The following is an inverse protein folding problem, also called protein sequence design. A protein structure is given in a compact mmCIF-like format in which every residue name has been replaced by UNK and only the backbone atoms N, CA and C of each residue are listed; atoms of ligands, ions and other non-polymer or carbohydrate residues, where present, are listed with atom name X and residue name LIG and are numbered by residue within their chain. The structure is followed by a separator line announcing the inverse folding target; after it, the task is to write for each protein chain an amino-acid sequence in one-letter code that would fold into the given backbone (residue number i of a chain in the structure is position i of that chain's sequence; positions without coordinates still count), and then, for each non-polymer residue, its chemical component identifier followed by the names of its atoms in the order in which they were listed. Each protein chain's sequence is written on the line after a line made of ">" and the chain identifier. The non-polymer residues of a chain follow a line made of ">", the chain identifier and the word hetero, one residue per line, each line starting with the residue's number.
data_IF_213951400165
#
_entry.id   IF_213951400165
#
_cell.length_a   1.000
_cell.length_b   1.000
_cell.length_c   1.000
_cell.angle_alpha   90.00
_cell.angle_beta   90.00
_cell.angle_gamma   90.00
#
_symmetry.space_group_name_H-M   'P 1'
#
loop_
_entity.id
_entity.type
_entity.pdbx_description
1 polymer ?
2 polymer ?
3 polymer ?
4 water ?
#
loop_
_entity_poly.entity_id
_entity_poly.type
_entity_poly.pdbx_seq_one_letter_code
_entity_poly.pdbx_strand_id
2 'polydeoxyribonucleotide' '(DT)(DC)(DA)(DA)(DA)(DA)(DC)(DG)(DT)(DC)(DA)(DG)(DC)(DG)(DG)(DA)(DC)(DG)(DT)(DT)(DT)(DT)(DG)(DA)' ?
3 'polydeoxyribonucleotide' '(DT)(DC)(DA)(DA)(DA)(DA)(DC)(DG)(DT)(DC)(DC)(DG)(DC)(DT)(DG)(DA)(DC)(DG)(DT)(DT)(DT)(DT)(DG)(DA)' ?
#
# COMPACT_ATOMS: atom_id res chain seq x y z
N UNK A 1 22.68 15.19 -6.66
CA UNK A 1 22.17 13.90 -6.22
C UNK A 1 21.67 13.93 -4.78
N UNK A 2 20.42 14.31 -4.59
CA UNK A 2 19.83 14.35 -3.24
C UNK A 2 19.87 13.00 -2.52
N UNK A 3 20.52 12.97 -1.36
CA UNK A 3 20.51 11.79 -0.51
C UNK A 3 19.35 11.90 0.49
N UNK A 4 18.53 10.86 0.57
CA UNK A 4 17.37 10.91 1.45
C UNK A 4 17.66 10.52 2.90
N UNK A 5 17.02 11.25 3.81
CA UNK A 5 16.98 10.88 5.22
C UNK A 5 16.52 9.43 5.38
N UNK A 6 17.32 8.63 6.07
CA UNK A 6 17.09 7.19 6.17
C UNK A 6 15.73 6.82 6.72
N UNK A 7 15.22 7.61 7.66
CA UNK A 7 13.89 7.37 8.21
C UNK A 7 12.83 7.49 7.14
N UNK A 8 12.98 8.51 6.29
CA UNK A 8 12.07 8.73 5.19
C UNK A 8 12.15 7.58 4.19
N UNK A 9 13.34 7.01 4.02
CA UNK A 9 13.52 5.88 3.13
C UNK A 9 12.80 4.62 3.59
N UNK A 10 12.84 4.37 4.90
CA UNK A 10 12.21 3.18 5.47
C UNK A 10 10.72 3.25 5.32
N UNK A 11 10.16 4.42 5.64
CA UNK A 11 8.75 4.68 5.46
C UNK A 11 8.32 4.47 4.00
N UNK A 12 9.06 5.10 3.10
CA UNK A 12 8.78 5.08 1.67
C UNK A 12 8.89 3.66 1.11
N UNK A 13 9.87 2.93 1.61
CA UNK A 13 10.02 1.53 1.23
C UNK A 13 8.75 0.78 1.57
N UNK A 14 8.26 0.96 2.78
CA UNK A 14 7.04 0.26 3.21
C UNK A 14 5.87 0.65 2.33
N UNK A 15 5.80 1.94 2.03
CA UNK A 15 4.70 2.48 1.26
C UNK A 15 4.77 1.97 -0.17
N UNK A 16 5.99 1.91 -0.69
CA UNK A 16 6.22 1.44 -2.05
C UNK A 16 5.95 -0.05 -2.15
N UNK A 17 6.21 -0.79 -1.06
CA UNK A 17 5.98 -2.22 -1.06
C UNK A 17 4.48 -2.52 -1.03
N UNK A 18 3.72 -1.63 -0.42
CA UNK A 18 2.29 -1.84 -0.26
C UNK A 18 1.50 -1.38 -1.48
N UNK A 19 1.73 -0.13 -1.90
CA UNK A 19 0.97 0.44 -3.00
C UNK A 19 1.85 1.14 -4.05
N UNK A 20 3.08 0.69 -4.17
CA UNK A 20 3.98 1.22 -5.19
C UNK A 20 3.91 0.39 -6.47
N UNK A 21 4.17 1.03 -7.59
CA UNK A 21 4.21 0.36 -8.88
C UNK A 21 5.47 0.71 -9.66
N UNK A 22 6.16 -0.32 -10.13
CA UNK A 22 7.37 -0.14 -10.92
C UNK A 22 7.12 -0.73 -12.29
N UNK A 23 7.10 0.13 -13.30
CA UNK A 23 6.60 -0.22 -14.63
C UNK A 23 7.68 -0.04 -15.67
N UNK A 24 7.86 -1.06 -16.50
CA UNK A 24 8.78 -0.95 -17.63
C UNK A 24 7.98 -1.24 -18.90
N UNK A 25 8.09 -0.36 -19.88
CA UNK A 25 7.39 -0.58 -21.15
C UNK A 25 8.30 -0.46 -22.37
N UNK A 26 7.90 -1.17 -23.42
CA UNK A 26 8.49 -1.01 -24.74
C UNK A 26 7.38 -0.41 -25.58
N UNK A 27 7.55 0.83 -26.02
CA UNK A 27 6.47 1.55 -26.67
C UNK A 27 6.71 1.64 -28.17
N UNK A 28 5.78 1.09 -28.95
CA UNK A 28 5.86 1.24 -30.41
C UNK A 28 5.91 2.71 -30.75
N UNK A 29 6.99 3.14 -31.39
CA UNK A 29 7.11 4.54 -31.78
C UNK A 29 8.06 4.66 -32.95
N UNK A 30 7.49 5.01 -34.10
CA UNK A 30 8.24 5.05 -35.35
C UNK A 30 9.40 6.06 -35.42
N UNK A 31 9.46 7.01 -34.49
CA UNK A 31 10.53 8.01 -34.51
C UNK A 31 11.85 7.49 -33.95
N UNK A 32 11.85 6.33 -33.32
CA UNK A 32 13.08 5.80 -32.73
C UNK A 32 13.80 4.91 -33.74
N UNK A 33 15.10 4.73 -33.52
CA UNK A 33 15.94 3.94 -34.42
C UNK A 33 15.48 2.49 -34.48
N UNK A 34 15.20 1.88 -33.33
CA UNK A 34 14.70 0.51 -33.27
C UNK A 34 13.17 0.46 -33.23
N UNK A 35 12.52 1.58 -33.55
CA UNK A 35 11.05 1.65 -33.69
C UNK A 35 10.26 1.52 -32.40
N UNK A 36 10.95 1.49 -31.26
CA UNK A 36 10.30 1.51 -29.96
C UNK A 36 11.11 2.33 -28.97
N UNK A 37 10.42 2.84 -27.95
CA UNK A 37 11.03 3.60 -26.88
C UNK A 37 11.01 2.76 -25.63
N UNK A 38 12.14 2.70 -24.93
CA UNK A 38 12.18 2.08 -23.60
C UNK A 38 11.74 3.10 -22.58
N UNK A 39 10.71 2.75 -21.82
CA UNK A 39 10.09 3.68 -20.88
C UNK A 39 10.00 3.08 -19.47
N UNK A 40 10.38 3.85 -18.46
CA UNK A 40 10.32 3.40 -17.07
C UNK A 40 9.50 4.39 -16.24
N UNK A 41 8.69 3.85 -15.34
CA UNK A 41 7.80 4.66 -14.53
C UNK A 41 7.71 4.10 -13.13
N UNK A 42 7.77 4.98 -12.15
CA UNK A 42 7.36 4.65 -10.81
C UNK A 42 6.08 5.42 -10.52
N UNK A 43 5.16 4.79 -9.82
CA UNK A 43 3.80 5.32 -9.76
C UNK A 43 3.10 4.92 -8.47
N UNK A 44 2.36 5.86 -7.89
CA UNK A 44 1.45 5.55 -6.78
C UNK A 44 0.13 6.26 -7.02
N UNK A 45 -0.95 5.62 -6.60
CA UNK A 45 -2.27 6.13 -6.85
C UNK A 45 -2.94 6.45 -5.51
N UNK A 46 -3.89 7.36 -5.56
CA UNK A 46 -4.54 7.82 -4.37
C UNK A 46 -5.87 8.37 -4.90
N UNK A 47 -6.97 8.10 -4.19
CA UNK A 47 -8.28 8.65 -4.59
C UNK A 47 -8.14 10.17 -4.62
N UNK A 48 -8.82 10.82 -5.56
CA UNK A 48 -8.53 12.24 -5.84
C UNK A 48 -8.75 13.18 -4.65
N UNK A 49 -9.69 12.82 -3.76
CA UNK A 49 -9.89 13.59 -2.54
C UNK A 49 -8.63 13.62 -1.66
N UNK A 50 -7.80 12.58 -1.77
CA UNK A 50 -6.59 12.53 -0.96
C UNK A 50 -5.30 12.83 -1.73
N UNK A 51 -5.43 13.53 -2.86
CA UNK A 51 -4.29 13.85 -3.69
C UNK A 51 -3.32 14.82 -3.00
N UNK A 52 -3.81 15.46 -1.94
CA UNK A 52 -2.97 16.30 -1.09
C UNK A 52 -1.75 15.54 -0.57
N UNK A 53 -1.85 14.23 -0.52
CA UNK A 53 -0.77 13.36 -0.06
C UNK A 53 0.27 13.14 -1.18
N UNK A 54 -0.21 13.05 -2.41
CA UNK A 54 0.66 12.94 -3.56
C UNK A 54 1.46 14.23 -3.76
N UNK A 55 0.80 15.36 -3.57
CA UNK A 55 1.45 16.66 -3.71
C UNK A 55 2.56 16.84 -2.67
N UNK A 56 2.34 16.36 -1.46
CA UNK A 56 3.42 16.40 -0.47
C UNK A 56 4.57 15.44 -0.81
N UNK A 57 4.25 14.36 -1.53
CA UNK A 57 5.29 13.45 -2.01
C UNK A 57 6.19 14.10 -3.04
N UNK A 58 5.59 14.92 -3.89
CA UNK A 58 6.34 15.69 -4.87
C UNK A 58 7.38 16.56 -4.14
N UNK A 59 6.99 17.13 -3.01
CA UNK A 59 7.87 17.94 -2.19
C UNK A 59 8.93 17.09 -1.48
N UNK A 60 8.49 16.05 -0.80
CA UNK A 60 9.40 15.18 -0.04
C UNK A 60 10.47 14.56 -0.94
N UNK A 61 10.04 13.89 -2.02
CA UNK A 61 11.00 13.26 -2.92
C UNK A 61 11.75 14.32 -3.70
N UNK A 62 11.06 15.42 -4.02
CA UNK A 62 11.67 16.55 -4.71
C UNK A 62 11.67 16.44 -6.22
N UNK A 63 11.05 15.40 -6.73
CA UNK A 63 11.02 15.16 -8.17
C UNK A 63 9.71 14.48 -8.58
N UNK A 64 9.39 14.52 -9.87
CA UNK A 64 8.13 13.97 -10.35
C UNK A 64 6.97 14.94 -10.21
N UNK A 65 5.77 14.46 -10.50
CA UNK A 65 4.59 15.30 -10.54
C UNK A 65 3.31 14.50 -10.30
N UNK A 66 2.18 15.20 -10.36
CA UNK A 66 0.90 14.58 -10.04
C UNK A 66 -0.08 14.64 -11.21
N UNK A 67 -0.58 13.49 -11.62
CA UNK A 67 -1.58 13.38 -12.67
C UNK A 67 -2.95 13.12 -12.06
N UNK A 68 -3.94 13.89 -12.49
CA UNK A 68 -5.34 13.62 -12.18
C UNK A 68 -5.95 12.85 -13.35
N UNK A 69 -6.63 11.75 -13.08
CA UNK A 69 -7.35 11.03 -14.14
C UNK A 69 -8.79 10.65 -13.76
N UNK A 70 -9.51 11.61 -13.17
CA UNK A 70 -10.89 11.40 -12.76
C UNK A 70 -11.05 11.15 -11.27
N UNK A 71 -11.34 9.89 -10.93
CA UNK A 71 -11.60 9.50 -9.56
C UNK A 71 -10.30 9.33 -8.78
N UNK A 72 -9.22 9.03 -9.50
CA UNK A 72 -7.92 8.81 -8.87
C UNK A 72 -6.84 9.72 -9.46
N UNK A 73 -5.83 10.03 -8.66
CA UNK A 73 -4.68 10.81 -9.11
C UNK A 73 -3.43 9.95 -9.03
N UNK A 74 -2.43 10.23 -9.86
CA UNK A 74 -1.17 9.52 -9.78
C UNK A 74 0.03 10.37 -9.42
N UNK A 75 0.85 9.91 -8.49
CA UNK A 75 2.20 10.42 -8.46
C UNK A 75 2.99 9.66 -9.54
N UNK A 76 3.74 10.40 -10.35
CA UNK A 76 4.47 9.84 -11.47
C UNK A 76 5.93 10.31 -11.43
N UNK A 77 6.85 9.39 -11.65
CA UNK A 77 8.27 9.72 -11.77
C UNK A 77 8.91 8.95 -12.94
N UNK A 78 9.24 9.65 -14.02
CA UNK A 78 9.73 9.03 -15.25
C UNK A 78 11.19 9.39 -15.54
N UNK A 79 11.55 10.65 -15.29
CA UNK A 79 12.93 11.09 -15.47
C UNK A 79 13.93 10.03 -15.02
N UNK A 80 14.70 9.51 -15.97
CA UNK A 80 15.63 8.41 -15.71
C UNK A 80 16.77 8.71 -14.69
N UNK A 81 17.32 9.91 -14.69
CA UNK A 81 18.34 10.22 -13.67
C UNK A 81 17.75 10.23 -12.26
N UNK A 82 16.73 11.07 -12.03
CA UNK A 82 16.11 11.08 -10.70
C UNK A 82 15.62 9.71 -10.29
N UNK A 83 15.05 8.98 -11.23
CA UNK A 83 14.50 7.66 -10.94
C UNK A 83 15.58 6.71 -10.51
N UNK A 84 16.71 6.77 -11.21
CA UNK A 84 17.85 5.93 -10.85
C UNK A 84 18.36 6.26 -9.46
N UNK A 85 18.45 7.55 -9.14
CA UNK A 85 18.95 7.98 -7.85
C UNK A 85 18.00 7.58 -6.75
N UNK A 86 16.71 7.56 -7.10
CA UNK A 86 15.63 7.26 -6.16
C UNK A 86 15.62 5.78 -5.80
N UNK A 87 15.48 4.94 -6.81
CA UNK A 87 15.48 3.49 -6.63
C UNK A 87 16.78 2.94 -6.05
N UNK A 88 17.89 3.58 -6.36
CA UNK A 88 19.19 3.19 -5.79
C UNK A 88 19.16 3.24 -4.27
N UNK A 89 18.55 4.29 -3.73
CA UNK A 89 18.51 4.51 -2.30
C UNK A 89 17.43 3.67 -1.61
N UNK A 90 16.36 3.40 -2.35
CA UNK A 90 15.19 2.71 -1.82
C UNK A 90 15.32 1.18 -1.92
N UNK A 91 16.02 0.73 -2.95
CA UNK A 91 16.20 -0.69 -3.24
C UNK A 91 16.55 -1.54 -2.01
N UNK A 92 17.61 -1.16 -1.26
CA UNK A 92 18.07 -2.01 -0.16
C UNK A 92 16.98 -2.33 0.87
N UNK A 93 16.03 -1.41 1.04
CA UNK A 93 14.95 -1.59 2.02
C UNK A 93 13.71 -2.34 1.51
N UNK A 94 13.56 -2.46 0.19
CA UNK A 94 12.38 -3.10 -0.38
C UNK A 94 12.31 -4.60 -0.10
N UNK A 95 11.11 -5.07 0.25
CA UNK A 95 10.89 -6.49 0.51
C UNK A 95 10.04 -7.19 -0.55
N UNK A 96 9.19 -6.44 -1.22
CA UNK A 96 8.26 -7.02 -2.20
C UNK A 96 8.55 -6.61 -3.64
N UNK A 97 9.03 -5.40 -3.84
CA UNK A 97 9.20 -4.91 -5.19
C UNK A 97 10.67 -4.69 -5.50
N UNK A 98 11.50 -5.38 -4.73
CA UNK A 98 12.94 -5.24 -4.86
C UNK A 98 13.45 -5.81 -6.19
N UNK A 99 12.90 -6.94 -6.62
CA UNK A 99 13.23 -7.49 -7.93
C UNK A 99 12.95 -6.51 -9.09
N UNK A 100 11.73 -6.03 -9.20
CA UNK A 100 11.42 -4.99 -10.18
C UNK A 100 12.43 -3.84 -10.09
N UNK A 101 12.72 -3.39 -8.88
CA UNK A 101 13.66 -2.28 -8.69
C UNK A 101 15.07 -2.58 -9.22
N UNK A 102 15.56 -3.79 -8.97
CA UNK A 102 16.86 -4.23 -9.49
C UNK A 102 16.91 -4.25 -11.02
N UNK A 103 15.85 -4.79 -11.62
CA UNK A 103 15.72 -4.83 -13.08
C UNK A 103 15.72 -3.43 -13.68
N UNK A 104 15.05 -2.50 -13.02
CA UNK A 104 15.00 -1.14 -13.50
C UNK A 104 16.38 -0.49 -13.42
N UNK A 105 17.08 -0.67 -12.29
CA UNK A 105 18.42 -0.14 -12.19
C UNK A 105 19.33 -0.72 -13.28
N UNK A 106 19.26 -2.03 -13.47
CA UNK A 106 20.03 -2.71 -14.51
C UNK A 106 19.70 -2.16 -15.90
N UNK A 107 18.41 -2.03 -16.21
CA UNK A 107 18.00 -1.47 -17.50
C UNK A 107 18.55 -0.05 -17.71
N UNK A 108 18.52 0.77 -16.66
CA UNK A 108 18.93 2.18 -16.76
C UNK A 108 20.43 2.33 -17.05
N UNK A 109 21.24 1.52 -16.39
CA UNK A 109 22.69 1.58 -16.59
C UNK A 109 23.13 1.07 -17.97
N UNK A 110 22.24 0.39 -18.67
CA UNK A 110 22.58 -0.23 -19.96
C UNK A 110 21.91 0.47 -21.14
N UNK A 111 21.16 1.53 -20.85
CA UNK A 111 20.50 2.31 -21.87
C UNK A 111 21.47 2.83 -22.94
N UNK A 112 22.58 3.47 -22.53
CA UNK A 112 23.60 3.95 -23.47
C UNK A 112 24.02 2.91 -24.51
N UNK A 113 24.40 1.72 -24.05
CA UNK A 113 24.87 0.67 -24.97
C UNK A 113 23.74 -0.07 -25.69
N UNK A 114 22.53 -0.04 -25.14
CA UNK A 114 21.38 -0.66 -25.78
C UNK A 114 20.99 0.06 -27.07
N UNK A 115 21.33 1.35 -27.14
CA UNK A 115 20.89 2.17 -28.25
C UNK A 115 21.91 2.16 -29.37
N UNK A 116 22.86 1.24 -29.29
CA UNK A 116 23.89 1.12 -30.32
C UNK A 116 23.86 -0.23 -31.04
N UNK A 117 23.50 -1.29 -30.34
CA UNK A 117 23.43 -2.62 -30.96
C UNK A 117 22.08 -3.31 -30.75
N UNK A 118 21.42 -3.68 -31.86
CA UNK A 118 20.10 -4.30 -31.81
C UNK A 118 20.09 -5.54 -30.91
N UNK A 119 21.26 -6.13 -30.69
CA UNK A 119 21.41 -7.30 -29.83
C UNK A 119 21.27 -6.90 -28.38
N UNK A 120 21.97 -5.84 -28.02
CA UNK A 120 21.96 -5.35 -26.65
C UNK A 120 20.59 -4.79 -26.35
N UNK A 121 19.95 -4.24 -27.38
CA UNK A 121 18.62 -3.67 -27.23
C UNK A 121 17.62 -4.76 -26.88
N UNK A 122 17.74 -5.90 -27.54
CA UNK A 122 16.83 -7.03 -27.35
C UNK A 122 17.01 -7.73 -26.00
N UNK A 123 18.24 -7.76 -25.52
CA UNK A 123 18.51 -8.36 -24.23
C UNK A 123 17.89 -7.48 -23.17
N UNK A 124 17.86 -6.18 -23.44
CA UNK A 124 17.24 -5.21 -22.56
C UNK A 124 15.71 -5.30 -22.57
N UNK A 125 15.12 -5.66 -23.72
CA UNK A 125 13.68 -5.91 -23.76
C UNK A 125 13.25 -7.16 -23.01
N UNK A 126 14.17 -8.10 -22.83
CA UNK A 126 13.86 -9.31 -22.06
C UNK A 126 13.88 -9.00 -20.57
N UNK A 127 14.67 -7.99 -20.18
CA UNK A 127 14.62 -7.53 -18.80
C UNK A 127 13.28 -6.86 -18.53
N UNK A 128 12.75 -6.14 -19.52
CA UNK A 128 11.42 -5.56 -19.40
C UNK A 128 10.33 -6.63 -19.26
N UNK A 129 10.50 -7.78 -19.91
CA UNK A 129 9.59 -8.92 -19.76
C UNK A 129 9.57 -9.44 -18.31
N UNK A 130 10.74 -9.48 -17.69
CA UNK A 130 10.85 -10.01 -16.33
C UNK A 130 10.15 -9.09 -15.34
N UNK A 131 10.33 -7.77 -15.50
CA UNK A 131 9.57 -6.79 -14.72
C UNK A 131 8.05 -7.00 -14.88
N UNK A 132 7.59 -7.08 -16.11
CA UNK A 132 6.18 -7.32 -16.38
C UNK A 132 5.66 -8.64 -15.78
N UNK A 133 6.49 -9.68 -15.75
CA UNK A 133 6.03 -10.96 -15.19
C UNK A 133 6.00 -10.96 -13.66
N UNK A 134 6.83 -10.11 -13.05
CA UNK A 134 6.83 -9.91 -11.59
C UNK A 134 5.65 -9.05 -11.12
N UNK A 135 5.13 -8.21 -12.01
CA UNK A 135 3.92 -7.46 -11.70
C UNK A 135 2.74 -8.35 -11.97
N UNK A 136 1.55 -7.76 -11.94
CA UNK A 136 0.32 -8.49 -12.29
C UNK A 136 -0.19 -8.08 -13.67
N UNK A 137 0.64 -8.37 -14.67
CA UNK A 137 0.41 -7.92 -16.01
C UNK A 137 -0.90 -8.47 -16.53
N UNK A 138 -1.81 -7.58 -16.93
CA UNK A 138 -3.08 -8.00 -17.50
C UNK A 138 -3.20 -7.70 -18.99
N UNK A 139 -2.79 -6.51 -19.42
CA UNK A 139 -3.06 -6.08 -20.80
C UNK A 139 -1.81 -5.89 -21.67
N UNK A 140 -0.67 -6.44 -21.26
CA UNK A 140 0.57 -6.22 -22.02
C UNK A 140 0.47 -6.69 -23.47
N UNK A 141 0.96 -5.87 -24.39
CA UNK A 141 0.78 -6.14 -25.81
C UNK A 141 2.14 -6.23 -26.54
N UNK A 142 3.07 -5.35 -26.20
CA UNK A 142 4.39 -5.35 -26.84
C UNK A 142 5.46 -6.04 -25.99
N UNK A 143 6.16 -7.01 -26.59
CA UNK A 143 7.15 -7.79 -25.86
C UNK A 143 8.50 -7.77 -26.56
N UNK A 144 9.45 -8.52 -26.01
CA UNK A 144 10.76 -8.64 -26.63
C UNK A 144 10.62 -9.35 -27.97
N UNK A 145 9.65 -10.25 -28.06
CA UNK A 145 9.37 -10.98 -29.29
C UNK A 145 8.74 -10.08 -30.35
N UNK A 146 7.99 -9.08 -29.90
CA UNK A 146 7.47 -8.06 -30.81
C UNK A 146 8.62 -7.31 -31.43
N UNK A 147 9.68 -7.12 -30.64
CA UNK A 147 10.87 -6.44 -31.10
C UNK A 147 11.82 -7.36 -31.82
N UNK A 148 11.71 -8.68 -31.61
CA UNK A 148 12.58 -9.62 -32.31
C UNK A 148 12.12 -9.73 -33.77
N UNK A 149 10.80 -9.81 -33.96
CA UNK A 149 10.22 -9.45 -35.23
C UNK A 149 10.52 -7.95 -35.32
N UNK A 150 10.05 -7.28 -36.35
CA UNK A 150 10.34 -5.84 -36.48
C UNK A 150 11.83 -5.55 -36.73
N UNK A 151 12.70 -6.00 -35.83
CA UNK A 151 14.14 -5.90 -36.09
C UNK A 151 14.56 -6.81 -37.26
N UNK A 152 13.60 -7.54 -37.82
CA UNK A 152 13.82 -8.29 -39.05
C UNK A 152 12.91 -7.76 -40.15
N UNK B 1 4.05 -7.11 26.86
CA UNK B 1 3.79 -6.75 25.46
C UNK B 1 5.05 -6.76 24.59
N UNK B 2 4.84 -6.87 23.28
CA UNK B 2 5.95 -6.82 22.33
C UNK B 2 6.39 -5.37 22.12
N UNK B 3 7.67 -5.10 22.31
CA UNK B 3 8.27 -3.84 21.87
C UNK B 3 8.73 -4.00 20.41
N UNK B 4 8.39 -3.04 19.55
CA UNK B 4 8.86 -3.05 18.17
C UNK B 4 9.99 -2.03 17.97
N UNK B 5 11.03 -2.41 17.22
CA UNK B 5 12.09 -1.46 16.89
C UNK B 5 11.56 -0.33 16.03
N UNK B 6 12.29 0.77 15.98
CA UNK B 6 11.86 1.90 15.17
C UNK B 6 11.93 1.60 13.68
N UNK B 7 12.88 0.75 13.28
CA UNK B 7 13.05 0.45 11.86
C UNK B 7 11.86 -0.33 11.31
N UNK B 8 11.44 -1.30 12.09
CA UNK B 8 10.23 -2.06 11.80
C UNK B 8 8.97 -1.18 11.80
N UNK B 9 8.88 -0.23 12.73
CA UNK B 9 7.70 0.63 12.79
C UNK B 9 7.61 1.63 11.64
N UNK B 10 8.78 2.10 11.18
CA UNK B 10 8.84 3.03 10.07
C UNK B 10 8.39 2.35 8.79
N UNK B 11 8.98 1.20 8.53
CA UNK B 11 8.61 0.45 7.35
C UNK B 11 7.12 0.11 7.36
N UNK B 12 6.66 -0.41 8.50
CA UNK B 12 5.28 -0.81 8.66
C UNK B 12 4.30 0.34 8.55
N UNK B 13 4.70 1.51 9.04
CA UNK B 13 3.80 2.66 8.97
C UNK B 13 3.57 3.06 7.52
N UNK B 14 4.62 2.98 6.72
CA UNK B 14 4.53 3.26 5.30
C UNK B 14 3.67 2.20 4.63
N UNK B 15 3.87 0.96 5.02
CA UNK B 15 3.09 -0.13 4.45
C UNK B 15 1.60 0.04 4.76
N UNK B 16 1.31 0.30 6.03
CA UNK B 16 -0.05 0.50 6.50
C UNK B 16 -0.70 1.75 5.91
N UNK B 17 0.07 2.82 5.75
CA UNK B 17 -0.46 4.02 5.13
C UNK B 17 -0.82 3.75 3.68
N UNK B 18 -0.02 2.91 3.01
CA UNK B 18 -0.26 2.60 1.62
C UNK B 18 -1.31 1.54 1.32
N UNK B 19 -1.44 0.54 2.17
CA UNK B 19 -2.08 -0.70 1.76
C UNK B 19 -2.82 -1.41 2.90
N UNK B 20 -2.96 -0.76 4.05
CA UNK B 20 -3.66 -1.36 5.17
C UNK B 20 -5.03 -0.75 5.48
N UNK B 21 -5.94 -1.58 5.99
CA UNK B 21 -7.30 -1.16 6.34
C UNK B 21 -7.54 -1.22 7.85
N UNK B 22 -8.03 -0.13 8.42
CA UNK B 22 -8.44 -0.19 9.82
C UNK B 22 -9.96 -0.19 9.89
N UNK B 23 -10.54 -1.33 10.27
CA UNK B 23 -11.98 -1.53 10.12
C UNK B 23 -12.70 -1.65 11.44
N UNK B 24 -13.65 -0.75 11.68
CA UNK B 24 -14.48 -0.83 12.91
C UNK B 24 -15.92 -1.12 12.53
N UNK B 25 -16.54 -2.05 13.24
CA UNK B 25 -17.91 -2.46 12.93
C UNK B 25 -18.78 -2.56 14.17
N UNK B 26 -20.08 -2.39 13.95
CA UNK B 26 -21.08 -2.67 14.97
C UNK B 26 -21.90 -3.83 14.42
N UNK B 27 -21.66 -5.02 14.94
CA UNK B 27 -22.25 -6.22 14.35
C UNK B 27 -23.51 -6.67 15.09
N UNK B 28 -24.65 -6.64 14.40
CA UNK B 28 -25.91 -7.09 15.04
C UNK B 28 -25.81 -8.56 15.45
N UNK B 29 -25.86 -8.81 16.76
CA UNK B 29 -25.77 -10.13 17.30
C UNK B 29 -26.61 -10.25 18.58
N UNK B 30 -27.63 -11.09 18.55
CA UNK B 30 -28.59 -11.14 19.66
C UNK B 30 -28.02 -11.64 20.99
N UNK B 31 -26.86 -12.26 20.97
CA UNK B 31 -26.36 -12.86 22.20
C UNK B 31 -25.68 -11.82 23.11
N UNK B 32 -25.46 -10.62 22.59
CA UNK B 32 -24.82 -9.56 23.35
C UNK B 32 -25.86 -8.73 24.09
N UNK B 33 -25.51 -8.24 25.27
CA UNK B 33 -26.48 -7.50 26.10
C UNK B 33 -27.13 -6.34 25.33
N UNK B 34 -26.34 -5.62 24.53
CA UNK B 34 -26.88 -4.51 23.78
C UNK B 34 -27.26 -4.91 22.35
N UNK B 35 -27.24 -6.22 22.09
CA UNK B 35 -27.65 -6.76 20.81
C UNK B 35 -26.66 -6.47 19.68
N UNK B 36 -25.46 -6.03 20.04
CA UNK B 36 -24.44 -5.71 19.04
C UNK B 36 -23.05 -5.99 19.58
N UNK B 37 -22.17 -6.42 18.68
CA UNK B 37 -20.76 -6.57 18.98
C UNK B 37 -19.95 -5.41 18.41
N UNK B 38 -19.03 -4.87 19.21
CA UNK B 38 -18.04 -3.95 18.69
C UNK B 38 -16.83 -4.73 18.14
N UNK B 39 -16.58 -4.60 16.84
CA UNK B 39 -15.51 -5.35 16.20
C UNK B 39 -14.48 -4.42 15.56
N UNK B 40 -13.22 -4.70 15.84
CA UNK B 40 -12.10 -3.93 15.31
C UNK B 40 -11.18 -4.90 14.57
N UNK B 41 -10.76 -4.51 13.38
CA UNK B 41 -10.00 -5.39 12.53
C UNK B 41 -8.94 -4.61 11.81
N UNK B 42 -7.70 -5.04 11.91
CA UNK B 42 -6.66 -4.54 11.02
C UNK B 42 -6.38 -5.57 9.94
N UNK B 43 -6.34 -5.12 8.69
CA UNK B 43 -6.37 -6.02 7.55
C UNK B 43 -5.45 -5.58 6.43
N UNK B 44 -4.69 -6.54 5.91
CA UNK B 44 -3.87 -6.34 4.72
C UNK B 44 -4.20 -7.40 3.67
N UNK B 45 -4.12 -7.04 2.41
CA UNK B 45 -4.42 -7.99 1.35
C UNK B 45 -3.30 -8.15 0.36
N UNK B 46 -3.12 -9.38 -0.06
CA UNK B 46 -2.09 -9.73 -1.03
C UNK B 46 -2.72 -10.74 -1.98
N UNK B 47 -2.23 -10.84 -3.20
CA UNK B 47 -2.67 -11.96 -4.03
C UNK B 47 -2.11 -13.24 -3.40
N UNK B 48 -2.85 -14.34 -3.48
CA UNK B 48 -2.43 -15.56 -2.80
C UNK B 48 -1.03 -16.06 -3.23
N UNK B 49 -0.68 -15.90 -4.51
CA UNK B 49 0.68 -16.23 -4.98
C UNK B 49 1.77 -15.56 -4.15
N UNK B 50 1.43 -14.48 -3.44
CA UNK B 50 2.39 -13.78 -2.60
C UNK B 50 2.06 -13.83 -1.10
N UNK B 51 1.32 -14.86 -0.69
CA UNK B 51 1.04 -15.17 0.73
C UNK B 51 2.28 -15.08 1.63
N UNK B 52 3.41 -15.56 1.12
CA UNK B 52 4.61 -15.70 1.94
C UNK B 52 4.89 -14.40 2.69
N UNK B 53 4.54 -13.28 2.08
CA UNK B 53 4.73 -11.97 2.71
C UNK B 53 3.83 -11.77 3.96
N UNK B 54 2.54 -12.10 3.84
CA UNK B 54 1.64 -12.07 5.00
C UNK B 54 2.04 -13.12 6.05
N UNK B 55 2.51 -14.27 5.57
CA UNK B 55 2.94 -15.34 6.45
C UNK B 55 4.16 -14.85 7.26
N UNK B 56 5.14 -14.33 6.54
CA UNK B 56 6.30 -13.68 7.14
C UNK B 56 5.89 -12.62 8.15
N UNK B 57 4.88 -11.83 7.81
CA UNK B 57 4.40 -10.74 8.65
C UNK B 57 3.81 -11.23 9.97
N UNK B 58 3.09 -12.35 9.94
CA UNK B 58 2.54 -12.92 11.17
C UNK B 58 3.71 -13.13 12.14
N UNK B 59 4.79 -13.69 11.61
CA UNK B 59 6.01 -13.95 12.37
C UNK B 59 6.63 -12.66 12.94
N UNK B 60 6.79 -11.67 12.07
CA UNK B 60 7.38 -10.39 12.46
C UNK B 60 6.52 -9.64 13.48
N UNK B 61 5.23 -9.51 13.22
CA UNK B 61 4.34 -8.77 14.11
C UNK B 61 4.06 -9.58 15.37
N UNK B 62 4.15 -10.90 15.24
CA UNK B 62 4.03 -11.78 16.39
C UNK B 62 2.60 -12.14 16.75
N UNK B 63 1.66 -11.70 15.94
CA UNK B 63 0.25 -11.91 16.26
C UNK B 63 -0.61 -11.75 15.00
N UNK B 64 -1.85 -12.20 15.08
CA UNK B 64 -2.71 -12.19 13.90
C UNK B 64 -2.54 -13.48 13.15
N UNK B 65 -3.20 -13.58 11.99
CA UNK B 65 -3.15 -14.79 11.20
C UNK B 65 -3.53 -14.50 9.77
N UNK B 66 -3.36 -15.49 8.90
CA UNK B 66 -3.60 -15.27 7.50
C UNK B 66 -4.75 -16.12 7.01
N UNK B 67 -5.66 -15.51 6.27
CA UNK B 67 -6.77 -16.24 5.68
C UNK B 67 -6.72 -16.17 4.16
N UNK B 68 -6.71 -17.34 3.52
CA UNK B 68 -6.79 -17.44 2.07
C UNK B 68 -8.26 -17.41 1.64
N UNK B 69 -8.64 -16.46 0.80
CA UNK B 69 -10.02 -16.41 0.34
C UNK B 69 -10.14 -16.94 -1.08
N UNK B 70 -9.01 -17.32 -1.67
CA UNK B 70 -8.99 -17.76 -3.05
C UNK B 70 -7.93 -17.11 -3.91
N UNK B 71 -8.31 -16.06 -4.63
CA UNK B 71 -7.34 -15.32 -5.43
C UNK B 71 -6.53 -14.36 -4.55
N UNK B 72 -7.09 -13.99 -3.40
CA UNK B 72 -6.42 -13.08 -2.48
C UNK B 72 -6.34 -13.68 -1.09
N UNK B 73 -5.36 -13.22 -0.32
CA UNK B 73 -5.20 -13.64 1.07
C UNK B 73 -5.17 -12.42 1.96
N UNK B 74 -5.62 -12.57 3.20
CA UNK B 74 -5.61 -11.46 4.15
C UNK B 74 -4.71 -11.74 5.32
N UNK B 75 -3.92 -10.75 5.70
CA UNK B 75 -3.45 -10.79 7.07
C UNK B 75 -4.55 -10.17 7.87
N UNK B 76 -4.83 -10.76 9.02
CA UNK B 76 -5.88 -10.25 9.90
C UNK B 76 -5.42 -10.17 11.37
N UNK B 77 -5.74 -9.03 11.99
CA UNK B 77 -5.46 -8.82 13.40
C UNK B 77 -6.69 -8.20 14.02
N UNK B 78 -7.43 -9.02 14.78
CA UNK B 78 -8.68 -8.64 15.44
C UNK B 78 -8.64 -8.76 16.98
N UNK B 79 -7.62 -9.42 17.54
CA UNK B 79 -7.51 -9.53 19.00
C UNK B 79 -7.22 -8.17 19.61
N UNK B 80 -8.07 -7.75 20.54
CA UNK B 80 -8.06 -6.36 21.01
C UNK B 80 -6.74 -5.91 21.66
N UNK B 81 -6.23 -6.64 22.64
CA UNK B 81 -4.98 -6.24 23.29
C UNK B 81 -3.79 -6.11 22.32
N UNK B 82 -3.45 -7.20 21.61
CA UNK B 82 -2.36 -7.18 20.60
C UNK B 82 -2.50 -5.98 19.65
N UNK B 83 -3.72 -5.75 19.20
CA UNK B 83 -4.03 -4.64 18.30
C UNK B 83 -3.83 -3.26 18.94
N UNK B 84 -4.17 -3.15 20.22
CA UNK B 84 -3.91 -1.92 20.96
C UNK B 84 -2.41 -1.66 21.00
N UNK B 85 -1.66 -2.69 21.35
CA UNK B 85 -0.23 -2.54 21.51
C UNK B 85 0.42 -2.17 20.19
N UNK B 86 0.02 -2.85 19.13
CA UNK B 86 0.54 -2.59 17.80
C UNK B 86 0.24 -1.17 17.30
N UNK B 87 -1.01 -0.73 17.41
CA UNK B 87 -1.34 0.60 16.92
C UNK B 87 -0.79 1.71 17.80
N UNK B 88 -0.78 1.52 19.12
CA UNK B 88 -0.16 2.50 20.00
C UNK B 88 1.26 2.85 19.56
N UNK B 89 2.03 1.83 19.19
CA UNK B 89 3.43 2.01 18.79
C UNK B 89 3.55 2.52 17.35
N UNK B 90 2.49 2.34 16.56
CA UNK B 90 2.56 2.64 15.14
C UNK B 90 2.00 4.02 14.86
N UNK B 91 1.12 4.47 15.74
CA UNK B 91 0.36 5.71 15.56
C UNK B 91 1.22 6.94 15.24
N UNK B 92 2.34 7.15 15.96
CA UNK B 92 3.23 8.30 15.77
C UNK B 92 3.80 8.43 14.35
N UNK B 93 4.01 7.30 13.69
CA UNK B 93 4.57 7.32 12.34
C UNK B 93 3.54 7.33 11.20
N UNK B 94 2.25 7.17 11.52
CA UNK B 94 1.22 7.19 10.47
C UNK B 94 0.90 8.60 9.91
N UNK B 95 0.70 8.67 8.60
CA UNK B 95 0.47 9.96 7.94
C UNK B 95 -0.81 9.98 7.13
N UNK B 96 -1.46 8.84 6.99
CA UNK B 96 -2.64 8.76 6.15
C UNK B 96 -3.79 8.07 6.85
N UNK B 97 -3.44 7.10 7.69
CA UNK B 97 -4.41 6.32 8.44
C UNK B 97 -4.28 6.66 9.91
N UNK B 98 -3.60 7.76 10.22
CA UNK B 98 -3.35 8.10 11.62
C UNK B 98 -4.65 8.38 12.39
N UNK B 99 -5.59 9.07 11.76
CA UNK B 99 -6.85 9.42 12.43
C UNK B 99 -7.68 8.17 12.75
N UNK B 100 -7.75 7.23 11.80
CA UNK B 100 -8.42 5.96 12.05
C UNK B 100 -7.79 5.30 13.28
N UNK B 101 -6.46 5.31 13.31
CA UNK B 101 -5.72 4.61 14.35
C UNK B 101 -6.02 5.20 15.73
N UNK B 102 -5.99 6.52 15.85
CA UNK B 102 -6.34 7.20 17.10
C UNK B 102 -7.73 6.83 17.59
N UNK B 103 -8.71 6.96 16.70
CA UNK B 103 -10.07 6.56 17.00
C UNK B 103 -10.14 5.14 17.54
N UNK B 104 -9.51 4.19 16.84
CA UNK B 104 -9.45 2.81 17.28
C UNK B 104 -8.84 2.71 18.69
N UNK B 105 -7.75 3.43 18.93
CA UNK B 105 -7.12 3.37 20.24
C UNK B 105 -8.06 3.86 21.34
N UNK B 106 -8.90 4.85 21.01
CA UNK B 106 -9.85 5.41 21.97
C UNK B 106 -10.95 4.40 22.29
N UNK B 107 -11.57 3.87 21.23
CA UNK B 107 -12.58 2.84 21.38
C UNK B 107 -12.14 1.73 22.33
N UNK B 108 -10.98 1.14 22.04
CA UNK B 108 -10.46 0.05 22.85
C UNK B 108 -10.43 0.45 24.34
N UNK B 109 -9.94 1.65 24.61
CA UNK B 109 -9.78 2.08 25.98
C UNK B 109 -11.11 2.26 26.70
N UNK B 110 -12.16 2.61 25.96
CA UNK B 110 -13.48 2.81 26.56
C UNK B 110 -14.37 1.58 26.52
N UNK B 111 -13.85 0.45 26.04
CA UNK B 111 -14.66 -0.76 25.94
C UNK B 111 -15.16 -1.29 27.29
N UNK B 112 -14.25 -1.40 28.29
CA UNK B 112 -14.63 -1.84 29.63
C UNK B 112 -15.78 -1.04 30.22
N UNK B 113 -15.81 0.27 29.98
CA UNK B 113 -16.90 1.10 30.49
C UNK B 113 -18.10 1.19 29.54
N UNK B 114 -17.94 0.72 28.31
CA UNK B 114 -19.04 0.72 27.36
C UNK B 114 -19.98 -0.47 27.59
N UNK B 115 -19.47 -1.52 28.25
CA UNK B 115 -20.29 -2.69 28.53
C UNK B 115 -21.24 -2.42 29.69
N UNK B 116 -20.92 -1.40 30.48
CA UNK B 116 -21.66 -1.13 31.71
C UNK B 116 -22.87 -0.22 31.51
N UNK B 117 -22.82 0.65 30.51
CA UNK B 117 -23.93 1.59 30.31
C UNK B 117 -24.23 1.92 28.85
N UNK B 118 -25.51 1.78 28.46
CA UNK B 118 -25.91 1.95 27.06
C UNK B 118 -25.55 3.33 26.50
N UNK B 119 -25.37 4.30 27.39
CA UNK B 119 -25.07 5.66 26.95
C UNK B 119 -23.63 5.78 26.45
N UNK B 120 -22.70 5.23 27.22
CA UNK B 120 -21.30 5.26 26.85
C UNK B 120 -21.11 4.34 25.63
N UNK B 121 -21.91 3.28 25.57
CA UNK B 121 -21.88 2.37 24.44
C UNK B 121 -22.29 3.07 23.15
N UNK B 122 -23.40 3.81 23.19
CA UNK B 122 -23.87 4.54 22.03
C UNK B 122 -22.84 5.58 21.60
N UNK B 123 -22.13 6.12 22.59
CA UNK B 123 -21.10 7.11 22.33
C UNK B 123 -19.95 6.45 21.59
N UNK B 124 -19.49 5.31 22.10
CA UNK B 124 -18.39 4.59 21.48
C UNK B 124 -18.76 4.23 20.04
N UNK B 125 -20.06 4.06 19.80
CA UNK B 125 -20.55 3.74 18.46
C UNK B 125 -20.45 4.89 17.47
N UNK B 126 -20.27 6.11 17.97
CA UNK B 126 -20.13 7.25 17.07
C UNK B 126 -18.68 7.42 16.62
N UNK B 127 -17.74 7.00 17.46
CA UNK B 127 -16.34 6.98 17.08
C UNK B 127 -16.15 5.94 15.97
N UNK B 128 -16.97 4.90 16.00
CA UNK B 128 -16.99 3.92 14.93
C UNK B 128 -17.49 4.54 13.63
N UNK B 129 -18.50 5.39 13.73
CA UNK B 129 -19.02 6.10 12.56
C UNK B 129 -17.92 6.96 11.91
N UNK B 130 -17.04 7.52 12.73
CA UNK B 130 -15.99 8.41 12.24
C UNK B 130 -14.88 7.65 11.51
N UNK B 131 -14.62 6.41 11.94
CA UNK B 131 -13.69 5.54 11.23
C UNK B 131 -14.23 5.17 9.84
N UNK B 132 -15.49 4.76 9.75
CA UNK B 132 -16.08 4.45 8.46
C UNK B 132 -16.10 5.68 7.54
N UNK B 133 -16.15 6.87 8.13
CA UNK B 133 -16.21 8.10 7.34
C UNK B 133 -14.83 8.45 6.76
N UNK B 134 -13.78 8.15 7.51
CA UNK B 134 -12.40 8.30 7.02
C UNK B 134 -12.01 7.24 5.98
N UNK B 135 -12.61 6.05 6.05
CA UNK B 135 -12.41 5.01 5.04
C UNK B 135 -13.24 5.32 3.80
N UNK B 136 -13.04 4.51 2.74
CA UNK B 136 -13.90 4.61 1.55
C UNK B 136 -15.13 3.71 1.70
N UNK B 137 -16.02 4.09 2.60
CA UNK B 137 -17.15 3.23 2.99
C UNK B 137 -18.28 3.23 1.96
N UNK B 138 -18.81 2.06 1.67
CA UNK B 138 -19.73 1.91 0.55
C UNK B 138 -20.95 1.03 0.83
N UNK B 139 -20.80 0.02 1.67
CA UNK B 139 -21.86 -0.96 1.85
C UNK B 139 -22.26 -1.11 3.30
N UNK B 140 -22.01 -0.06 4.08
CA UNK B 140 -22.25 -0.07 5.50
C UNK B 140 -23.75 -0.07 5.81
N UNK B 141 -24.15 -0.83 6.84
CA UNK B 141 -25.56 -0.95 7.22
C UNK B 141 -25.84 -0.55 8.68
N UNK B 142 -25.02 -1.04 9.59
CA UNK B 142 -25.23 -0.78 11.02
C UNK B 142 -24.45 0.44 11.52
N UNK B 143 -25.15 1.54 11.75
CA UNK B 143 -24.51 2.72 12.29
C UNK B 143 -24.90 2.91 13.76
N UNK B 144 -24.49 4.04 14.33
CA UNK B 144 -24.87 4.34 15.70
C UNK B 144 -26.36 4.67 15.81
N UNK B 145 -26.98 5.07 14.70
CA UNK B 145 -28.42 5.42 14.69
C UNK B 145 -29.30 4.18 14.74
N UNK B 146 -28.74 3.06 14.28
CA UNK B 146 -29.34 1.74 14.38
C UNK B 146 -29.35 1.27 15.83
N UNK B 147 -28.21 1.42 16.49
CA UNK B 147 -28.01 1.03 17.89
C UNK B 147 -28.81 1.91 18.81
N UNK B 148 -29.00 3.17 18.41
CA UNK B 148 -29.82 4.09 19.19
C UNK B 148 -31.26 3.61 19.19
N UNK B 149 -31.75 3.22 18.02
CA UNK B 149 -33.13 2.76 17.87
C UNK B 149 -33.37 1.42 18.57
N UNK B 150 -32.37 0.55 18.54
CA UNK B 150 -32.48 -0.76 19.17
C UNK B 150 -32.48 -0.66 20.68
N UNK B 151 -31.65 0.22 21.23
CA UNK B 151 -31.58 0.38 22.69
C UNK B 151 -32.79 1.09 23.28
N UNK B 152 -33.57 1.77 22.44
CA UNK B 152 -34.78 2.43 22.93
C UNK B 152 -35.87 1.44 23.34
N UNK B 153 -35.63 0.16 23.10
CA UNK B 153 -36.55 -0.90 23.52
C UNK B 153 -35.83 -2.13 24.07
#
# INVERSE_FOLDING_TARGET
>A
NTKYNKEFLLYLAGFVDGDGSIIAQIKPNQSYKFKHQLSLTFQVTQKTQRRWFLDKLVDEIGVGYVRDRGSVSNYILSEIKPLHNFLTQLQPFLKLKQKQANLVLKIIEQLPSAKESPDKFLEVCTWVDQIAALNDSKTRKTTSETVRAVLDS
>B
NTKYNKEFLLYLAGFVDGDGSIIAQIKPNQSYKFKHQLSLTFQVTQKTQRRWFLDKLVDEIGVGYVRDRGSVSNYILSEIKPLHNFLTQLQPFLKLKQKQANLVLKIIEQLPSAKESPDKFLEVCTWVDQIAALNDSKTRKTTSETVRAVLDS
#
